data_IF_300035759478
#
_entry.id   IF_300035759478
#
_cell.length_a   1.000
_cell.length_b   1.000
_cell.length_c   1.000
_cell.angle_alpha   90.00
_cell.angle_beta   90.00
_cell.angle_gamma   90.00
#
_symmetry.space_group_name_H-M   'P 1'
#
loop_
_entity.id
_entity.type
_entity.pdbx_description
1 polymer ?
#
# COMPACT_ATOMS: atom_id res chain seq x y z
N UNK A 1 -5.30 -14.02 17.50
CA UNK A 1 -7.06 -13.42 17.24
C UNK A 1 -7.20 -12.03 17.21
N UNK A 2 -8.36 -11.81 16.32
CA UNK A 2 -8.05 -10.49 15.52
C UNK A 2 -6.83 -9.37 16.38
N UNK A 3 -7.12 -8.64 17.93
CA UNK A 3 -6.62 -7.90 18.79
C UNK A 3 -5.30 -8.05 18.72
N UNK A 4 -5.17 -9.50 19.10
CA UNK A 4 -3.45 -9.85 19.26
C UNK A 4 -2.96 -9.46 17.75
N UNK A 5 -3.40 -9.82 16.82
CA UNK A 5 -2.79 -9.68 15.56
C UNK A 5 -3.00 -8.47 15.19
N UNK A 6 -3.63 -7.59 15.35
CA UNK A 6 -3.05 -5.79 15.56
C UNK A 6 -1.79 -5.61 16.30
N UNK A 7 -2.04 -6.16 17.62
CA UNK A 7 -0.80 -5.71 18.19
C UNK A 7 0.24 -6.43 17.96
N UNK A 8 0.51 -7.44 17.06
CA UNK A 8 1.77 -8.02 16.20
C UNK A 8 2.45 -7.10 14.99
N UNK A 9 1.36 -6.73 14.31
CA UNK A 9 0.96 -5.60 13.47
C UNK A 9 1.68 -4.52 13.91
N UNK A 10 1.17 -3.62 14.60
CA UNK A 10 1.66 -2.10 15.55
C UNK A 10 2.82 -2.87 15.41
N UNK A 11 3.40 -3.83 16.38
CA UNK A 11 4.83 -3.91 16.78
C UNK A 11 5.60 -3.99 15.52
N UNK A 12 5.26 -5.10 14.33
CA UNK A 12 6.04 -5.12 13.27
C UNK A 12 6.26 -3.74 12.50
N UNK A 13 5.05 -2.95 12.27
CA UNK A 13 5.02 -1.57 11.28
C UNK A 13 6.19 -0.25 12.70
N UNK A 14 6.31 -0.48 13.65
CA UNK A 14 7.65 0.07 14.37
C UNK A 14 8.62 -0.33 13.96
N UNK A 15 9.11 -1.70 13.61
CA UNK A 15 10.25 -2.48 13.35
C UNK A 15 10.51 -2.18 12.05
N UNK A 16 10.05 -1.90 11.30
CA UNK A 16 10.22 -1.24 9.45
C UNK A 16 10.61 -0.48 9.77
N UNK A 17 9.72 1.14 10.17
CA UNK A 17 10.56 2.32 10.23
C UNK A 17 11.86 2.34 10.91
N UNK A 18 11.67 1.82 12.06
CA UNK A 18 13.08 2.09 12.98
C UNK A 18 14.27 1.29 13.13
N UNK A 19 13.84 0.12 11.67
CA UNK A 19 15.44 -1.19 11.72
C UNK A 19 15.72 -1.69 13.69
N UNK A 20 14.68 -0.95 14.11
CA UNK A 20 15.34 -1.28 15.79
C UNK A 20 14.32 -2.78 16.38
N UNK A 21 15.06 -3.54 17.42
CA UNK A 21 14.30 -4.80 18.11
C UNK A 21 13.02 -4.46 18.90
N UNK A 22 11.96 -4.99 18.84
CA UNK A 22 10.82 -4.74 19.12
C UNK A 22 10.78 -4.33 21.21
N UNK A 23 11.66 -5.30 21.75
CA UNK A 23 11.32 -5.02 23.55
C UNK A 23 11.58 -3.31 23.63
N UNK A 24 11.07 -2.75 24.14
CA UNK A 24 10.46 -2.02 24.69
C UNK A 24 10.64 -0.43 23.61
N UNK A 25 10.48 -1.08 21.96
CA UNK A 25 10.46 -0.40 21.05
C UNK A 25 9.30 0.71 21.14
N UNK A 26 7.77 0.19 21.82
CA UNK A 26 6.77 1.18 21.36
C UNK A 26 7.39 2.85 22.37
N UNK A 27 7.91 2.11 23.58
CA UNK A 27 8.14 3.09 24.96
C UNK A 27 8.98 4.16 24.30
N UNK A 28 9.90 3.64 23.48
CA UNK A 28 11.29 4.81 23.45
C UNK A 28 10.78 5.69 22.07
N UNK A 29 9.86 4.90 20.97
CA UNK A 29 9.46 5.71 19.98
C UNK A 29 8.09 6.91 20.34
N UNK A 30 7.05 6.33 21.65
CA UNK A 30 6.11 7.27 22.14
C UNK A 30 7.15 8.29 23.07
N UNK A 31 8.14 8.46 23.76
CA UNK A 31 8.64 8.91 24.23
C UNK A 31 9.49 9.97 23.33
N UNK A 32 10.01 9.55 22.22
CA UNK A 32 10.99 10.24 21.10
C UNK A 32 9.57 11.57 20.36
N UNK A 33 8.58 10.84 20.29
CA UNK A 33 7.26 12.03 19.38
C UNK A 33 7.29 12.78 20.42
N UNK A 34 7.06 12.33 21.76
CA UNK A 34 6.43 13.54 22.37
C UNK A 34 7.13 14.65 22.74
N UNK A 35 8.85 14.19 22.32
CA UNK A 35 9.98 15.19 22.97
C UNK A 35 10.20 15.93 21.05
N UNK A 36 9.58 15.46 20.44
CA UNK A 36 9.73 16.09 19.04
C UNK A 36 11.27 15.75 18.39
N UNK A 37 11.66 14.77 19.11
CA UNK A 37 12.65 14.03 18.16
C UNK A 37 12.64 12.65 17.64
N UNK A 38 11.14 12.67 17.14
CA UNK A 38 11.30 11.02 15.74
C UNK A 38 11.82 10.87 15.32
N UNK A 39 12.68 12.12 14.57
CA UNK A 39 13.23 11.69 13.25
C UNK A 39 14.79 11.18 13.37
N UNK A 40 14.98 11.48 14.68
CA UNK A 40 16.10 10.47 15.18
C UNK A 40 16.11 8.74 15.81
N UNK A 41 14.57 8.40 14.78
CA UNK A 41 14.24 6.96 15.56
C UNK A 41 14.05 6.35 14.49
N UNK A 42 14.25 7.01 13.15
CA UNK A 42 13.51 6.42 12.22
C UNK A 42 15.24 5.10 11.37
N UNK A 43 15.12 4.39 10.70
CA UNK A 43 16.36 3.87 10.00
C UNK A 43 17.39 4.69 9.07
N UNK A 44 18.46 4.81 10.11
CA UNK A 44 19.08 5.50 9.36
C UNK A 44 20.36 5.52 8.17
N UNK A 45 19.47 3.85 7.58
CA UNK A 45 19.78 3.22 6.26
C UNK A 45 19.13 4.17 5.46
N UNK A 46 18.14 4.74 5.51
CA UNK A 46 17.55 5.34 4.58
C UNK A 46 17.77 6.93 4.91
N UNK A 47 18.07 7.95 3.81
CA UNK A 47 18.11 9.47 4.00
C UNK A 47 17.68 10.27 3.92
N UNK A 48 16.25 10.29 3.23
CA UNK A 48 15.58 11.29 2.91
C UNK A 48 13.84 10.56 3.08
N UNK A 49 13.92 10.36 4.43
CA UNK A 49 12.72 9.79 4.83
C UNK A 49 11.13 11.23 4.83
N UNK A 50 10.45 11.24 4.63
CA UNK A 50 9.17 11.44 4.38
C UNK A 50 8.64 11.83 6.28
N UNK A 51 9.45 11.99 6.99
CA UNK A 51 9.64 12.93 8.28
C UNK A 51 7.90 12.71 8.54
N UNK A 52 6.80 13.36 7.99
CA UNK A 52 5.31 14.16 8.48
C UNK A 52 4.59 12.54 8.28
N UNK A 53 4.99 12.21 7.17
CA UNK A 53 4.15 11.00 6.81
C UNK A 53 4.87 9.41 7.54
N UNK A 54 6.45 9.23 7.83
CA UNK A 54 6.14 8.41 8.42
C UNK A 54 6.29 8.68 10.58
N UNK A 55 5.71 9.96 10.87
CA UNK A 55 5.21 10.42 11.76
C UNK A 55 3.71 9.56 11.96
N UNK A 56 3.02 10.19 11.17
CA UNK A 56 1.60 9.72 11.22
C UNK A 56 1.76 8.04 11.24
N UNK A 57 2.22 7.13 10.44
CA UNK A 57 2.96 5.79 10.24
C UNK A 57 2.96 5.48 11.90
N UNK A 58 3.92 6.42 12.45
CA UNK A 58 4.05 5.80 13.94
C UNK A 58 3.10 5.60 14.93
N UNK A 59 2.46 6.70 14.84
CA UNK A 59 1.18 6.94 15.11
C UNK A 59 0.06 6.00 15.03
N UNK A 60 -0.01 5.59 13.93
CA UNK A 60 -1.29 4.27 13.88
C UNK A 60 -0.46 3.16 14.65
N UNK A 61 0.60 2.92 14.13
CA UNK A 61 1.59 1.56 14.97
C UNK A 61 1.54 2.12 16.74
N UNK A 62 1.34 2.91 16.96
CA UNK A 62 1.22 3.30 18.51
C UNK A 62 0.34 2.73 19.11
N UNK A 63 -0.81 3.14 18.36
CA UNK A 63 -1.94 2.86 18.61
C UNK A 63 -2.45 0.89 18.44
N UNK A 64 -2.01 0.16 17.32
CA UNK A 64 -1.89 -1.02 17.04
C UNK A 64 -1.11 -1.85 18.29
N UNK A 65 0.09 -1.10 19.03
CA UNK A 65 0.69 -1.76 20.00
C UNK A 65 0.26 -1.60 21.16
N UNK A 66 -0.91 -1.06 21.79
CA UNK A 66 -1.38 -0.24 22.89
C UNK A 66 -1.24 -2.13 23.51
N UNK A 67 -0.83 -2.36 25.31
CA UNK A 67 -1.07 -3.07 25.77
C UNK A 67 -2.29 -3.72 26.13
N UNK A 68 -3.66 -2.81 26.05
CA UNK A 68 -5.03 -2.73 26.70
C UNK A 68 -5.36 -3.21 25.33
N UNK A 69 -6.03 -4.74 25.16
CA UNK A 69 -6.83 -4.66 23.75
C UNK A 69 -8.15 -4.06 23.22
N UNK A 70 -8.42 -3.39 24.16
CA UNK A 70 -9.60 -2.33 24.13
C UNK A 70 -9.10 -1.04 23.49
N UNK A 71 -7.99 -0.80 23.69
CA UNK A 71 -7.62 0.72 23.28
C UNK A 71 -6.50 0.41 21.90
N UNK A 72 -6.94 -0.87 21.56
CA UNK A 72 -6.56 -0.96 19.90
C UNK A 72 -7.47 -0.46 19.08
N UNK A 73 -7.32 -0.14 17.99
CA UNK A 73 -8.46 0.52 16.94
C UNK A 73 -8.93 -0.78 16.51
N UNK A 74 -9.84 -1.08 15.61
CA UNK A 74 -10.36 -1.70 14.52
C UNK A 74 -9.63 -1.74 12.99
N UNK A 75 -9.00 -2.68 13.07
CA UNK A 75 -8.24 -2.98 11.62
C UNK A 75 -8.90 -2.23 10.44
N UNK A 76 -9.93 -2.82 10.04
CA UNK A 76 -10.89 -2.47 8.56
C UNK A 76 -11.43 -1.05 8.75
N UNK A 77 -11.76 -0.50 9.97
CA UNK A 77 -12.61 1.00 9.49
C UNK A 77 -11.18 2.03 10.51
N UNK A 78 -10.35 1.88 10.83
CA UNK A 78 -8.85 2.89 11.21
C UNK A 78 -8.00 2.56 10.81
N UNK A 79 -6.80 1.61 10.93
CA UNK A 79 -5.98 0.96 10.52
C UNK A 79 -6.13 0.72 9.01
N UNK A 80 -6.45 0.09 8.35
CA UNK A 80 -6.63 -0.10 7.18
C UNK A 80 -6.98 1.32 6.02
N UNK A 81 -7.74 1.78 6.38
CA UNK A 81 -7.84 3.16 6.01
C UNK A 81 -6.74 4.21 5.66
N UNK A 82 -6.06 4.52 6.68
CA UNK A 82 -5.14 5.16 6.99
C UNK A 82 -3.75 4.54 6.13
N UNK A 83 -3.45 3.38 6.12
CA UNK A 83 -2.22 2.58 5.48
C UNK A 83 -2.49 2.71 4.10
N UNK A 84 -3.61 2.73 3.61
CA UNK A 84 -4.29 3.06 2.22
C UNK A 84 -3.63 4.58 1.67
N UNK A 85 -4.27 5.46 2.84
CA UNK A 85 -3.94 6.62 2.51
C UNK A 85 -2.24 7.53 2.19
N UNK A 86 -1.22 6.62 3.68
CA UNK A 86 -0.02 6.46 3.68
C UNK A 86 0.48 6.05 2.34
N UNK A 87 -0.23 5.04 1.99
CA UNK A 87 0.54 4.52 0.37
C UNK A 87 0.52 5.07 -0.77
N UNK A 88 -1.27 5.57 -0.81
CA UNK A 88 -1.19 6.88 -1.82
C UNK A 88 -0.09 7.83 -1.81
N UNK A 89 0.19 8.40 -0.98
CA UNK A 89 1.00 9.64 -1.13
C UNK A 89 2.50 9.01 -1.36
N UNK A 90 3.05 7.57 -1.13
CA UNK A 90 4.10 6.87 -1.13
C UNK A 90 4.01 7.16 -2.76
N UNK A 91 2.92 6.36 -3.41
CA UNK A 91 2.81 6.25 -4.98
C UNK A 91 3.05 7.58 -5.49
N UNK A 92 2.07 8.90 -5.24
CA UNK A 92 2.48 10.14 -6.14
C UNK A 92 3.68 10.33 -5.73
N UNK A 93 4.31 10.26 -4.96
CA UNK A 93 6.10 10.52 -5.18
C UNK A 93 6.87 9.72 -5.55
N UNK A 94 6.52 8.42 -6.07
CA UNK A 94 7.26 7.76 -6.96
C UNK A 94 7.18 7.99 -7.93
N UNK A 95 5.98 8.00 -8.77
CA UNK A 95 5.66 8.70 -10.11
C UNK A 95 6.38 9.84 -10.30
N UNK A 96 6.25 11.23 -9.35
CA UNK A 96 6.99 12.20 -10.02
C UNK A 96 8.48 11.78 -9.85
N UNK A 97 9.11 10.89 -9.25
CA UNK A 97 10.84 10.73 -9.41
C UNK A 97 10.98 10.14 -10.81
N UNK A 98 10.21 9.10 -10.76
CA UNK A 98 9.99 8.36 -12.19
C UNK A 98 9.65 9.71 -13.35
N UNK A 99 8.81 10.41 -13.73
CA UNK A 99 8.45 11.48 -14.45
C UNK A 99 9.86 12.30 -14.33
N UNK A 100 10.65 12.59 -13.49
CA UNK A 100 12.00 13.41 -13.11
C UNK A 100 13.17 12.91 -14.01
N UNK A 101 12.97 11.60 -13.77
CA UNK A 101 14.52 10.87 -14.52
C UNK A 101 14.31 10.75 -15.82
N UNK A 102 13.01 11.34 -16.79
CA UNK A 102 12.71 11.38 -17.97
C UNK A 102 13.33 12.65 -18.58
N UNK A 103 13.12 13.67 -18.18
CA UNK A 103 13.47 15.00 -18.45
C UNK A 103 14.73 15.69 -18.53
N UNK A 104 15.66 15.33 -17.34
CA UNK A 104 17.12 15.90 -17.08
C UNK A 104 17.63 14.56 -17.29
N UNK A 105 18.45 14.06 -18.68
CA UNK A 105 19.67 13.90 -19.25
C UNK A 105 19.40 13.02 -20.56
N UNK A 106 20.52 13.93 -21.59
CA UNK A 106 20.76 13.17 -22.83
C UNK A 106 21.76 14.19 -23.43
N UNK A 107 23.05 13.36 -24.31
CA UNK A 107 23.01 11.70 -24.75
C UNK A 107 24.20 11.02 -24.49
N UNK A 108 23.97 9.50 -23.34
CA UNK A 108 24.86 8.53 -24.65
C UNK A 108 24.23 7.36 -24.13
N UNK A 109 23.77 6.96 -25.62
CA UNK A 109 23.37 5.57 -25.68
C UNK A 109 23.44 4.71 -24.82
N UNK A 110 22.25 3.91 -24.28
CA UNK A 110 21.95 2.55 -23.70
C UNK A 110 20.24 2.06 -23.86
N UNK A 111 20.15 1.27 -25.09
CA UNK A 111 19.02 0.84 -25.24
C UNK A 111 18.59 -0.25 -24.24
N UNK A 112 17.80 0.33 -23.09
CA UNK A 112 16.83 -1.02 -22.54
C UNK A 112 15.60 -0.85 -22.81
N UNK A 113 14.71 -0.85 -23.85
CA UNK A 113 13.63 -0.90 -24.20
C UNK A 113 12.53 -1.74 -23.01
N UNK A 114 12.02 -0.13 -21.83
CA UNK A 114 10.46 -0.56 -21.74
C UNK A 114 9.85 -0.95 -22.61
N UNK A 115 9.64 -2.16 -22.50
CA UNK A 115 8.24 -2.89 -23.28
C UNK A 115 6.83 -2.40 -21.92
N UNK A 116 6.50 -1.34 -22.60
CA UNK A 116 5.00 -0.85 -21.96
C UNK A 116 4.16 -1.32 -23.01
N UNK A 117 3.21 -2.55 -22.40
CA UNK A 117 2.10 -2.92 -22.97
C UNK A 117 1.21 -1.76 -22.72
N UNK A 118 1.31 -1.21 -24.15
CA UNK A 118 -0.11 -0.31 -24.32
C UNK A 118 0.03 -0.44 -25.52
N UNK A 119 -0.74 -1.64 -26.28
CA UNK A 119 -1.62 -1.34 -27.49
C UNK A 119 -2.95 -1.16 -27.66
N UNK A 120 -3.72 -0.19 -28.67
CA UNK A 120 -5.22 -0.17 -28.30
C UNK A 120 -5.68 -0.72 -29.33
N UNK A 121 -6.98 -0.81 -29.96
CA UNK A 121 -7.81 -1.04 -30.63
C UNK A 121 -7.07 -0.97 -32.28
N UNK A 122 -7.93 -2.21 -32.94
CA UNK A 122 -8.71 -1.43 -34.06
C UNK A 122 -8.78 -2.69 -35.02
N UNK A 123 -9.79 -3.40 -35.21
CA UNK A 123 -11.37 -3.76 -36.12
C UNK A 123 -10.45 -4.37 -37.38
N UNK A 124 -11.32 -5.68 -37.68
CA UNK A 124 -11.91 -5.64 -39.15
C UNK A 124 -11.48 -6.82 -39.51
N UNK A 125 -12.14 -8.41 -39.50
CA UNK A 125 -12.53 -9.67 -40.62
C UNK A 125 -13.08 -10.63 -39.92
N UNK A 126 -14.57 -10.67 -40.29
CA UNK A 126 -15.10 -10.69 -41.13
C UNK A 126 -15.03 -12.39 -41.56
N UNK A 127 -15.96 -13.30 -41.14
CA UNK A 127 -16.75 -14.47 -42.09
C UNK A 127 -17.46 -14.90 -41.43
N UNK A 128 -18.47 -14.92 -42.16
CA UNK A 128 -20.20 -15.51 -42.26
C UNK A 128 -20.11 -16.53 -42.06
N UNK A 129 -21.00 -16.94 -41.27
CA UNK A 129 -22.16 -18.96 -41.85
C UNK A 129 -22.82 -19.33 -40.69
N UNK A 130 -24.15 -19.00 -40.89
CA UNK A 130 -25.27 -20.09 -40.95
C UNK A 130 -25.74 -20.68 -39.67
N UNK A 131 -26.44 -19.80 -39.10
CA UNK A 131 -28.13 -20.59 -38.86
C UNK A 131 -28.26 -22.54 -38.54
N UNK A 132 -28.24 -22.59 -37.57
CA UNK A 132 -29.62 -23.54 -37.47
C UNK A 132 -30.57 -23.69 -36.14
N UNK A 133 -31.57 -23.55 -36.67
CA UNK A 133 -32.92 -23.71 -35.30
C UNK A 133 -33.11 -25.07 -34.98
N UNK A 134 -33.40 -25.66 -33.57
CA UNK A 134 -34.04 -26.39 -33.77
C UNK A 134 -34.89 -26.17 -32.28
N UNK A 135 -36.39 -26.32 -32.02
CA UNK A 135 -37.16 -26.19 -31.64
C UNK A 135 -37.95 -26.69 -30.59
N UNK A 136 -38.18 -26.11 -29.55
CA UNK A 136 -38.95 -26.92 -27.84
C UNK A 136 -40.26 -28.04 -28.45
N UNK A 137 -40.65 -28.31 -27.52
CA UNK A 137 -41.96 -28.14 -26.08
C UNK A 137 -41.19 -28.81 -25.44
N UNK A 138 -41.49 -28.29 -23.54
CA UNK A 138 -42.94 -28.23 -23.39
C UNK A 138 -43.43 -28.85 -22.71
N UNK A 139 -43.64 -29.20 -21.46
CA UNK A 139 -45.12 -29.50 -20.68
C UNK A 139 -44.78 -28.46 -18.91
N UNK A 140 -46.12 -27.70 -19.10
CA UNK A 140 -46.58 -27.27 -17.31
C UNK A 140 -47.02 -28.48 -16.59
N UNK A 141 -47.14 -27.27 -15.58
CA UNK A 141 -48.56 -27.91 -14.49
C UNK A 141 -48.09 -28.67 -13.14
N UNK A 142 -48.59 -28.01 -11.84
CA UNK A 142 -49.55 -27.17 -11.54
C UNK A 142 -49.34 -27.18 -9.81
N UNK A 143 -49.62 -26.52 -9.04
CA UNK A 143 -50.23 -26.53 -7.35
C UNK A 143 -49.19 -26.24 -6.77
#
# INVERSE_FOLDING_TARGET
GVKSDIYSLGIMLLQIITAKPPMGLTHIVSRAIEKGNFSEMLDPAIQDWPVEAALSFAEIALRCAELRRKDRPDLGTVVLPELNRLRELGEETMQYCVLRTSTNDSPMNSQVSLEVMSDPLLTHSGYDSSRSESSIPGRKSNA
#
